data_IF_738547839524
#
_entry.id   IF_738547839524
#
_cell.length_a   1.000
_cell.length_b   1.000
_cell.length_c   1.000
_cell.angle_alpha   90.00
_cell.angle_beta   90.00
_cell.angle_gamma   90.00
#
_symmetry.space_group_name_H-M   'P 1'
#
loop_
_entity.id
_entity.type
_entity.pdbx_description
1 polymer ?
#
# COMPACT_ATOMS: atom_id res chain seq x y z
N UNK A 1 22.69 0.12 12.90
CA UNK A 1 21.97 -1.11 13.51
C UNK A 1 21.79 -2.22 12.29
N UNK A 2 21.66 -3.62 12.88
CA UNK A 2 22.43 -4.32 12.07
C UNK A 2 20.32 -4.92 11.53
N UNK A 3 20.31 -5.49 10.69
CA UNK A 3 18.99 -5.84 9.83
C UNK A 3 17.83 -6.42 10.93
N UNK A 4 18.53 -7.73 11.73
CA UNK A 4 17.49 -8.30 12.82
C UNK A 4 16.95 -7.46 13.72
N UNK A 5 17.78 -6.10 14.16
CA UNK A 5 17.37 -5.23 15.07
C UNK A 5 16.41 -4.52 14.68
N UNK A 6 16.38 -3.75 13.30
CA UNK A 6 15.27 -3.60 12.75
C UNK A 6 14.04 -3.54 12.78
N UNK A 7 14.09 -5.26 12.26
CA UNK A 7 13.02 -6.36 12.14
C UNK A 7 12.24 -6.35 13.25
N UNK A 8 13.51 -5.94 14.50
CA UNK A 8 12.38 -6.62 15.99
C UNK A 8 11.94 -5.26 16.42
N UNK A 9 11.75 -3.74 15.87
CA UNK A 9 11.66 -2.38 16.36
C UNK A 9 10.38 -2.89 16.63
N UNK A 10 10.04 -2.10 17.56
CA UNK A 10 8.14 -1.79 17.88
C UNK A 10 7.94 -1.04 16.80
N UNK A 11 8.43 -0.19 16.31
CA UNK A 11 8.04 0.91 15.42
C UNK A 11 7.52 0.98 14.01
N UNK A 12 8.61 -0.43 13.10
CA UNK A 12 8.92 -0.82 12.08
C UNK A 12 7.52 -2.17 12.16
N UNK A 13 6.93 -2.11 13.41
CA UNK A 13 5.92 -3.30 13.68
C UNK A 13 4.44 -2.22 13.58
N UNK A 14 4.86 -1.46 14.37
CA UNK A 14 3.84 -0.69 13.92
C UNK A 14 3.25 -0.18 12.81
N UNK A 15 4.29 0.15 11.94
CA UNK A 15 4.34 1.35 10.60
C UNK A 15 3.55 0.00 9.44
N UNK A 16 3.88 -1.54 9.77
CA UNK A 16 3.69 -2.52 9.31
C UNK A 16 1.58 -2.94 9.30
N UNK A 17 1.59 -3.20 10.32
CA UNK A 17 0.11 -3.01 10.73
C UNK A 17 -0.57 -1.30 10.24
N UNK A 18 -0.18 -0.56 10.02
CA UNK A 18 -0.72 0.69 9.63
C UNK A 18 -1.07 0.49 7.85
N UNK A 19 0.07 -0.20 7.69
CA UNK A 19 0.21 -0.21 6.19
C UNK A 19 -0.59 -1.40 5.33
N UNK A 20 -0.76 -2.64 6.48
CA UNK A 20 -1.97 -3.84 5.81
C UNK A 20 -3.40 -2.50 6.13
N UNK A 21 -3.38 -2.17 7.03
CA UNK A 21 -4.84 -1.58 7.66
C UNK A 21 -4.96 -0.79 6.37
N UNK A 22 -4.03 0.05 6.02
CA UNK A 22 -3.91 1.01 4.71
C UNK A 22 -4.24 0.17 3.41
N UNK A 23 -4.54 -0.83 3.00
CA UNK A 23 -4.28 -1.59 1.58
C UNK A 23 -6.01 -2.72 1.91
N UNK A 24 -6.43 -3.13 3.51
CA UNK A 24 -7.53 -3.20 3.45
C UNK A 24 -8.94 -2.65 2.89
N UNK A 25 -8.39 -1.65 3.24
CA UNK A 25 -8.81 0.29 3.14
C UNK A 25 -9.51 0.40 1.90
N UNK A 26 -8.18 0.84 1.14
CA UNK A 26 -8.54 1.19 -0.58
C UNK A 26 -8.81 -0.36 -1.12
N UNK A 27 -9.20 -1.96 -0.40
CA UNK A 27 -9.91 -2.63 -0.82
C UNK A 27 -11.27 -2.78 -0.87
N UNK A 28 -11.37 -2.12 0.59
CA UNK A 28 -13.22 -2.05 0.64
C UNK A 28 -13.41 -1.05 -0.15
N UNK A 29 -12.67 0.25 -0.75
CA UNK A 29 -13.03 0.94 -0.69
C UNK A 29 -12.97 1.25 -2.43
N UNK A 30 -12.10 0.04 -3.00
CA UNK A 30 -11.91 0.22 -4.61
C UNK A 30 -13.42 -0.02 -5.30
N UNK A 31 -14.61 -0.12 -4.68
CA UNK A 31 -15.62 -0.08 -6.20
C UNK A 31 -16.28 1.30 -5.70
N UNK A 32 -16.47 1.97 -4.99
CA UNK A 32 -16.69 3.32 -4.61
C UNK A 32 -15.98 4.17 -4.60
N UNK A 33 -16.35 5.32 -6.02
CA UNK A 33 -15.49 6.14 -6.30
C UNK A 33 -15.04 6.74 -6.09
N UNK A 34 -15.95 7.44 -4.66
CA UNK A 34 -16.19 8.82 -3.80
C UNK A 34 -15.03 8.36 -2.52
N UNK A 35 -15.48 7.28 -1.94
CA UNK A 35 -14.58 6.49 -0.72
C UNK A 35 -12.95 6.48 -1.49
N UNK A 36 -13.05 5.53 -2.62
CA UNK A 36 -11.78 5.61 -3.08
C UNK A 36 -11.15 6.85 -3.11
N UNK A 37 -11.68 7.71 -3.65
CA UNK A 37 -11.39 9.23 -3.73
C UNK A 37 -10.68 10.18 -2.58
N UNK A 38 -11.52 9.84 -1.95
CA UNK A 38 -11.28 10.12 -0.26
C UNK A 38 -9.79 9.52 0.43
N UNK A 39 -10.03 8.10 0.44
CA UNK A 39 -8.90 7.00 0.69
C UNK A 39 -7.81 7.36 -0.07
N UNK A 40 -7.21 7.67 -0.90
CA UNK A 40 -6.28 8.10 -2.05
C UNK A 40 -6.02 9.38 -1.10
N UNK A 41 -7.00 10.49 -1.46
CA UNK A 41 -6.37 11.47 -0.66
C UNK A 41 -5.96 11.58 0.96
N UNK A 42 -6.67 11.14 1.35
CA UNK A 42 -6.20 11.10 3.03
C UNK A 42 -4.62 9.80 3.17
N UNK A 43 -4.58 8.75 1.94
CA UNK A 43 -2.62 8.09 1.85
C UNK A 43 -1.92 8.90 1.58
N UNK A 44 -2.17 9.67 0.70
CA UNK A 44 -1.51 11.16 -0.09
C UNK A 44 -1.16 11.80 0.93
N UNK A 45 -1.85 12.52 1.85
CA UNK A 45 -1.25 13.72 3.07
C UNK A 45 -0.86 13.30 3.55
N UNK A 46 -0.80 11.65 3.91
CA UNK A 46 0.36 10.95 5.03
C UNK A 46 2.19 10.91 4.48
N UNK A 47 2.02 10.88 3.30
CA UNK A 47 3.20 10.71 2.43
C UNK A 47 3.94 12.19 2.02
N UNK A 48 3.03 13.34 1.51
CA UNK A 48 3.46 14.73 1.01
C UNK A 48 4.71 15.23 1.45
N UNK A 49 5.12 15.17 2.85
CA UNK A 49 6.38 15.25 3.52
C UNK A 49 7.70 14.49 3.62
N UNK A 50 7.31 13.77 3.15
CA UNK A 50 8.54 12.53 3.35
C UNK A 50 9.00 11.91 2.11
N UNK A 51 9.35 12.58 1.13
CA UNK A 51 10.51 12.69 -0.33
C UNK A 51 9.98 11.60 -0.57
N UNK A 52 8.73 10.85 -0.80
CA UNK A 52 8.20 9.85 -1.39
C UNK A 52 7.70 10.57 -2.85
N UNK A 53 8.06 9.81 -3.85
CA UNK A 53 7.60 10.41 -5.11
C UNK A 53 6.70 8.91 -5.81
N UNK A 54 5.82 9.39 -7.25
CA UNK A 54 5.28 7.88 -7.82
C UNK A 54 6.55 6.80 -7.82
N UNK A 55 7.71 7.04 -8.66
CA UNK A 55 8.61 6.22 -8.51
C UNK A 55 9.20 5.36 -7.52
N UNK A 56 9.26 6.07 -6.22
CA UNK A 56 9.23 4.89 -4.77
C UNK A 56 8.03 4.00 -4.88
N UNK A 57 6.75 4.66 -4.98
CA UNK A 57 5.68 3.28 -4.78
C UNK A 57 5.53 2.92 -5.93
N UNK A 58 5.47 2.98 -6.98
CA UNK A 58 5.80 2.15 -8.50
C UNK A 58 6.82 1.27 -8.41
N UNK A 59 8.13 1.74 -7.84
CA UNK A 59 9.09 0.54 -7.53
C UNK A 59 8.94 -0.11 -6.57
N UNK A 60 7.76 -0.07 -5.49
CA UNK A 60 7.26 -1.02 -4.44
C UNK A 60 5.92 -2.20 -4.80
N UNK A 61 5.53 -1.66 -5.96
CA UNK A 61 4.53 -2.64 -6.31
C UNK A 61 4.73 -4.37 -6.37
N UNK A 62 6.39 -4.57 -7.09
CA UNK A 62 6.30 -5.58 -6.79
C UNK A 62 6.77 -6.75 -5.46
N UNK A 63 7.43 -5.74 -4.55
CA UNK A 63 7.53 -6.34 -3.19
C UNK A 63 6.09 -6.23 -2.86
N UNK A 64 5.16 -5.21 -2.78
CA UNK A 64 4.06 -5.86 -2.16
C UNK A 64 2.80 -6.56 -2.82
N UNK A 65 2.93 -6.77 -3.81
CA UNK A 65 2.39 -7.57 -4.61
C UNK A 65 2.53 -9.40 -4.08
N UNK A 66 4.24 -9.12 -4.34
CA UNK A 66 4.76 -10.78 -3.83
C UNK A 66 4.42 -10.92 -2.14
N UNK A 67 4.06 -9.86 -1.36
CA UNK A 67 4.14 -10.37 -0.09
C UNK A 67 2.62 -10.39 0.48
N UNK A 68 1.90 -9.55 -0.08
CA UNK A 68 0.65 -9.62 -0.19
C UNK A 68 -0.49 -10.35 -0.28
N UNK A 69 -0.34 -10.36 -1.89
CA UNK A 69 -0.48 -11.49 -2.83
C UNK A 69 -0.44 -12.78 -1.92
N UNK A 70 0.78 -13.35 -1.35
CA UNK A 70 1.42 -14.71 -0.57
C UNK A 70 0.34 -15.02 0.30
N UNK A 71 -0.59 -14.47 0.73
CA UNK A 71 -1.13 -14.61 1.77
C UNK A 71 -2.33 -14.90 1.38
N UNK A 72 -2.59 -14.83 0.52
CA UNK A 72 -4.71 -14.86 -0.75
C UNK A 72 -4.42 -16.40 -1.15
N UNK A 73 -5.18 -17.17 -1.06
CA UNK A 73 -5.78 -18.48 -1.05
C UNK A 73 -5.84 -18.55 -2.13
N UNK A 74 -6.72 -17.73 -3.22
CA UNK A 74 -7.30 -18.17 -4.57
C UNK A 74 -6.11 -17.30 -5.21
N UNK A 75 -5.73 -18.02 -7.10
CA UNK A 75 -5.60 -16.76 -8.12
C UNK A 75 -6.26 -16.28 -8.31
N UNK A 76 -7.75 -15.91 -8.40
CA UNK A 76 -8.56 -14.96 -8.58
C UNK A 76 -8.46 -13.48 -7.94
N UNK A 77 -8.29 -13.78 -6.55
CA UNK A 77 -7.95 -12.77 -5.45
C UNK A 77 -6.86 -12.34 -5.53
N UNK A 78 -5.52 -13.19 -6.04
CA UNK A 78 -4.31 -12.77 -6.70
C UNK A 78 -4.14 -11.70 -7.47
N UNK A 79 -4.80 -11.52 -8.62
CA UNK A 79 -5.11 -11.07 -9.67
C UNK A 79 -5.75 -10.13 -9.47
N UNK A 80 -7.55 -9.92 -8.47
CA UNK A 80 -8.08 -8.89 -8.02
C UNK A 80 -6.64 -7.54 -7.40
N UNK A 81 -6.21 -8.46 -6.15
CA UNK A 81 -5.25 -7.82 -5.14
C UNK A 81 -4.40 -6.79 -6.31
N UNK A 82 -3.35 -7.47 -7.11
CA UNK A 82 -2.73 -6.92 -7.93
C UNK A 82 -3.01 -6.05 -8.90
N UNK A 83 -4.37 -5.80 -9.62
CA UNK A 83 -5.10 -4.96 -10.33
C UNK A 83 -5.45 -3.56 -9.30
N UNK A 84 -6.05 -4.22 -7.87
CA UNK A 84 -6.24 -2.97 -7.33
C UNK A 84 -4.80 -2.37 -6.96
N UNK A 85 -4.02 -2.83 -6.59
CA UNK A 85 -2.09 -2.14 -6.18
C UNK A 85 -2.10 -1.65 -7.34
N UNK A 86 -2.02 -1.71 -8.52
CA UNK A 86 -1.36 -1.44 -9.88
C UNK A 86 -2.64 -0.05 -10.33
N UNK A 87 -3.51 -0.20 -9.97
CA UNK A 87 -4.51 1.56 -9.96
C UNK A 87 -4.48 2.04 -8.92
N UNK A 88 -4.34 1.87 -8.03
CA UNK A 88 -4.17 3.11 -6.59
C UNK A 88 -2.74 3.55 -6.45
N UNK A 89 -1.72 2.60 -6.54
CA UNK A 89 -0.28 3.56 -6.07
C UNK A 89 -0.23 4.42 -6.69
N UNK A 90 -0.43 4.09 -8.05
CA UNK A 90 0.68 5.58 -8.99
C UNK A 90 -0.54 6.74 -9.00
N UNK A 91 -2.13 6.34 -8.64
CA UNK A 91 -3.22 7.46 -8.51
C UNK A 91 -2.39 8.63 -7.08
N UNK A 92 -1.80 7.48 -5.61
CA UNK A 92 -1.54 8.26 -4.52
C UNK A 92 -0.38 8.63 -5.01
N UNK A 93 0.74 8.93 -5.64
CA UNK A 93 1.71 9.26 -6.19
C UNK A 93 1.98 10.68 -7.01
N UNK A 94 0.93 10.52 -7.93
CA UNK A 94 0.48 11.34 -8.85
C UNK A 94 -0.06 12.97 -8.39
N UNK A 95 -0.59 12.89 -7.32
CA UNK A 95 -1.14 13.88 -6.19
C UNK A 95 -0.08 14.01 -5.36
N UNK A 96 1.61 13.72 -4.63
CA UNK A 96 2.06 13.86 -3.85
C UNK A 96 2.97 15.16 -4.62
#
# INVERSE_FOLDING_TARGET
MTLPQALNSPYLRQLGIKYVDSIIELVRNYNDEELLSQTILYLTNAHKHRGITVAHLVAALPVFTDTIVSYLKTEENKESMQEILSVVLPLIGKRL
#
